data_IF_223564877363
#
_entry.id   IF_223564877363
#
_cell.length_a   1.000
_cell.length_b   1.000
_cell.length_c   1.000
_cell.angle_alpha   90.00
_cell.angle_beta   90.00
_cell.angle_gamma   90.00
#
_symmetry.space_group_name_H-M   'P 1'
#
loop_
_entity.id
_entity.type
_entity.pdbx_description
1 polymer ?
#
# COMPACT_ATOMS: atom_id res chain seq x y z
N UNK A 1 6.07 -5.46 20.55
CA UNK A 1 7.34 -5.34 19.73
C UNK A 1 7.41 -4.79 18.84
N UNK A 2 7.60 -3.54 18.15
CA UNK A 2 7.35 -2.48 17.45
C UNK A 2 8.65 -2.61 16.50
N UNK A 3 8.56 -3.71 15.26
CA UNK A 3 9.83 -3.64 14.59
C UNK A 3 9.61 -2.67 13.81
N UNK A 4 10.66 -1.50 14.04
CA UNK A 4 10.91 -0.76 13.02
C UNK A 4 12.01 -1.33 11.50
N UNK A 5 11.07 -1.84 10.97
CA UNK A 5 11.87 -2.77 9.72
C UNK A 5 12.63 -1.36 8.92
N UNK A 6 13.46 -1.66 8.46
CA UNK A 6 14.65 -0.80 7.61
C UNK A 6 13.79 -0.40 6.52
N UNK A 7 13.76 1.42 6.34
CA UNK A 7 13.10 2.09 5.35
C UNK A 7 14.08 2.01 3.64
N UNK A 8 13.40 1.07 3.23
CA UNK A 8 14.26 1.50 2.11
C UNK A 8 14.00 2.35 0.88
N UNK A 9 12.21 3.07 0.66
CA UNK A 9 12.33 3.76 -0.18
C UNK A 9 10.66 4.48 0.31
N UNK A 10 10.59 5.70 0.69
CA UNK A 10 9.43 6.47 0.74
C UNK A 10 8.70 7.85 -0.39
N UNK A 11 7.61 7.13 -0.77
CA UNK A 11 6.73 8.20 -1.29
C UNK A 11 6.10 9.22 -0.39
N UNK A 12 5.38 10.01 -1.22
CA UNK A 12 4.68 10.62 -0.96
C UNK A 12 3.26 10.02 -0.26
N UNK A 13 2.93 8.73 -0.93
CA UNK A 13 1.37 8.21 -0.65
C UNK A 13 2.03 6.64 -0.44
N UNK A 14 3.59 6.54 -0.17
CA UNK A 14 4.12 4.76 -0.18
C UNK A 14 4.98 4.58 1.26
N UNK A 15 5.11 3.73 1.81
CA UNK A 15 6.30 3.54 2.04
C UNK A 15 6.97 2.44 1.84
N UNK A 16 7.61 1.94 1.36
CA UNK A 16 8.77 0.60 0.83
C UNK A 16 9.89 0.05 2.36
N UNK A 17 9.41 -0.90 2.93
CA UNK A 17 10.33 -1.55 4.16
C UNK A 17 11.04 -2.44 3.61
N UNK A 18 12.22 -3.27 3.99
CA UNK A 18 12.69 -4.64 4.03
C UNK A 18 12.41 -5.27 5.15
N UNK A 19 11.69 -6.19 4.45
CA UNK A 19 11.46 -7.18 5.98
C UNK A 19 12.54 -8.43 5.45
N UNK A 20 12.28 -9.25 6.79
CA UNK A 20 13.44 -10.18 6.86
C UNK A 20 13.34 -11.27 5.23
N UNK A 21 11.94 -12.01 5.64
CA UNK A 21 11.78 -12.87 4.11
C UNK A 21 10.83 -11.85 2.71
N UNK A 22 10.65 -10.91 3.25
CA UNK A 22 9.68 -10.47 2.10
C UNK A 22 10.04 -8.63 2.39
N UNK A 23 9.48 -7.92 0.99
CA UNK A 23 9.77 -6.51 0.39
C UNK A 23 8.16 -5.93 0.88
N UNK A 24 8.35 -5.07 2.27
CA UNK A 24 6.99 -4.88 2.47
C UNK A 24 6.51 -3.17 2.15
N UNK A 25 5.22 -3.34 1.12
CA UNK A 25 5.03 -2.02 0.68
C UNK A 25 3.70 -1.82 1.54
N UNK A 26 3.65 -0.28 2.16
CA UNK A 26 2.60 0.53 2.80
C UNK A 26 1.83 1.15 2.34
N UNK A 27 1.05 1.49 2.02
CA UNK A 27 0.22 2.57 1.61
C UNK A 27 -0.06 3.48 2.60
N UNK A 28 0.11 5.01 2.47
CA UNK A 28 0.15 6.21 3.80
C UNK A 28 -1.23 6.91 3.99
N UNK A 29 -2.29 6.58 2.42
CA UNK A 29 -3.23 7.12 2.50
C UNK A 29 -3.78 6.44 3.51
N UNK A 30 -3.61 5.30 3.86
CA UNK A 30 -4.66 4.34 4.78
C UNK A 30 -4.44 4.61 6.13
N UNK A 31 -3.35 5.89 6.64
CA UNK A 31 -2.86 5.83 7.84
C UNK A 31 -4.16 6.03 8.75
N UNK A 32 -4.22 4.99 9.74
CA UNK A 32 -5.08 5.08 10.65
C UNK A 32 -6.21 4.39 10.94
N UNK A 33 -6.43 3.42 9.41
CA UNK A 33 -6.93 2.46 9.06
C UNK A 33 -6.64 1.29 9.91
N UNK A 34 -7.63 0.18 11.09
CA UNK A 34 -7.49 -0.58 11.45
C UNK A 34 -6.86 -2.00 10.28
N UNK A 35 -6.10 -2.83 10.60
CA UNK A 35 -6.44 -4.20 9.67
C UNK A 35 -7.30 -4.88 10.37
N UNK A 36 -7.86 -5.68 9.72
CA UNK A 36 -9.29 -6.13 9.77
C UNK A 36 -8.51 -7.78 9.45
N UNK A 37 -8.04 -7.83 8.20
CA UNK A 37 -8.12 -8.78 7.55
C UNK A 37 -6.51 -9.30 7.05
N UNK A 38 -6.08 -10.15 6.50
CA UNK A 38 -5.13 -10.49 6.09
C UNK A 38 -5.30 -11.67 4.53
N UNK A 39 -5.13 -11.04 3.77
CA UNK A 39 -5.92 -12.68 2.30
C UNK A 39 -4.65 -12.49 1.03
N UNK A 40 -4.74 -12.75 0.54
CA UNK A 40 -3.96 -12.67 -1.24
C UNK A 40 -4.67 -11.51 -1.55
N UNK A 41 -4.24 -10.43 -1.84
CA UNK A 41 -4.38 -9.48 -3.03
C UNK A 41 -4.37 -10.21 -4.47
N UNK A 42 -5.45 -9.87 -4.78
CA UNK A 42 -6.01 -10.20 -6.56
C UNK A 42 -5.22 -9.69 -7.52
N UNK A 43 -4.58 -8.36 -7.47
CA UNK A 43 -4.16 -7.34 -8.22
C UNK A 43 -2.47 -7.84 -8.56
N UNK A 44 -2.19 -8.21 -6.73
CA UNK A 44 -0.49 -8.67 -6.83
C UNK A 44 -0.18 -10.18 -6.55
N UNK A 45 -1.30 -10.57 -6.40
CA UNK A 45 -0.90 -12.05 -5.62
C UNK A 45 -0.06 -12.46 -4.61
N UNK A 46 0.11 -11.79 -3.59
CA UNK A 46 0.67 -11.27 -2.28
C UNK A 46 0.33 -10.91 -1.20
N UNK A 47 0.40 -11.78 -0.47
CA UNK A 47 0.02 -11.28 1.14
C UNK A 47 -0.46 -10.14 1.43
N UNK A 48 -1.25 -9.38 1.55
CA UNK A 48 -2.13 -8.50 2.02
C UNK A 48 -2.46 -8.06 3.33
N UNK A 49 -2.50 -7.00 4.23
CA UNK A 49 -3.04 -6.46 4.68
C UNK A 49 -4.28 -5.74 4.45
N UNK A 50 -6.03 -5.84 4.84
CA UNK A 50 -6.60 -5.42 4.11
C UNK A 50 -7.44 -4.76 5.47
N UNK A 51 -7.50 -3.39 5.53
CA UNK A 51 -8.81 -2.99 6.24
C UNK A 51 -10.03 -2.54 5.50
N UNK A 52 -11.05 -2.42 6.41
CA UNK A 52 -12.19 -1.44 5.75
C UNK A 52 -12.30 -0.22 6.00
N UNK A 53 -12.46 0.40 4.91
CA UNK A 53 -13.43 2.30 5.14
C UNK A 53 -14.86 1.70 4.26
N UNK A 54 -15.43 2.59 4.95
CA UNK A 54 -16.99 2.26 5.02
C UNK A 54 -17.07 3.53 4.45
N UNK A 55 -18.15 4.18 3.02
CA UNK A 55 -18.31 5.03 2.58
C UNK A 55 -19.92 5.56 2.97
N UNK A 56 -20.64 7.20 2.81
CA UNK A 56 -21.35 8.14 3.22
C UNK A 56 -22.92 6.77 3.38
N UNK A 57 -22.85 5.85 2.60
CA UNK A 57 -23.84 5.07 2.76
C UNK A 57 -23.82 4.58 3.60
N UNK A 58 -22.32 3.66 4.33
CA UNK A 58 -22.44 3.24 5.09
C UNK A 58 -21.61 1.81 5.19
N UNK A 59 -21.50 1.91 3.35
CA UNK A 59 -20.87 -0.01 2.57
C UNK A 59 -19.48 0.37 3.03
N UNK A 60 -19.03 -0.57 3.55
CA UNK A 60 -18.18 -1.14 3.67
C UNK A 60 -16.97 -1.40 2.41
N UNK A 61 -16.16 -1.17 2.13
CA UNK A 61 -15.09 -1.43 0.84
C UNK A 61 -13.91 -1.67 1.57
N UNK A 62 -13.21 -2.95 1.40
CA UNK A 62 -12.05 -3.69 1.70
C UNK A 62 -10.91 -3.20 0.80
N UNK A 63 -10.24 -2.32 1.23
CA UNK A 63 -8.81 -1.83 1.14
C UNK A 63 -7.48 -2.33 1.59
N UNK A 64 -6.79 -2.21 0.32
CA UNK A 64 -5.08 -2.85 0.87
C UNK A 64 -4.19 -1.96 1.57
N UNK A 65 -3.72 -2.14 2.98
CA UNK A 65 -3.18 -0.69 3.90
C UNK A 65 -1.67 -1.60 3.42
N UNK A 66 -0.92 -3.02 3.45
CA UNK A 66 -0.13 -2.99 3.61
C UNK A 66 0.16 -4.53 2.47
N UNK A 67 1.11 -4.69 1.73
CA UNK A 67 1.31 -5.77 1.05
C UNK A 67 2.77 -6.64 0.64
N UNK A 68 2.73 -7.51 1.30
CA UNK A 68 4.45 -8.35 1.33
C UNK A 68 4.74 -9.21 0.34
N UNK A 69 6.07 -8.39 -0.41
CA UNK A 69 6.40 -9.06 -1.45
C UNK A 69 7.18 -10.48 -1.20
N UNK A 70 7.14 -10.78 -1.55
CA UNK A 70 8.14 -12.17 -1.13
C UNK A 70 9.80 -12.31 -1.98
N UNK A 71 10.60 -12.11 -1.59
CA UNK A 71 12.08 -11.53 -1.88
C UNK A 71 12.32 -12.67 -3.27
N UNK A 72 12.01 -13.64 -3.08
CA UNK A 72 12.37 -15.06 -3.82
C UNK A 72 11.42 -15.12 -5.35
N UNK A 73 10.11 -14.15 -5.44
CA UNK A 73 9.56 -14.37 -6.22
C UNK A 73 9.44 -12.37 -6.92
N UNK A 74 9.60 -11.32 -6.07
CA UNK A 74 10.04 -9.91 -6.23
C UNK A 74 11.44 -9.30 -6.24
N UNK A 75 11.65 -8.37 -6.84
CA UNK A 75 13.07 -7.94 -6.47
C UNK A 75 12.25 -6.65 -6.06
N UNK A 76 13.37 -5.62 -5.30
CA UNK A 76 12.87 -4.23 -5.04
C UNK A 76 12.24 -3.09 -6.23
N UNK A 77 12.82 -3.65 -7.35
CA UNK A 77 13.03 -2.87 -8.65
C UNK A 77 11.15 -2.96 -9.24
N UNK A 78 10.85 -3.93 -9.25
CA UNK A 78 9.28 -4.55 -9.37
C UNK A 78 8.60 -3.89 -8.10
N UNK A 79 8.94 -4.39 -6.94
CA UNK A 79 8.08 -3.67 -5.74
C UNK A 79 8.09 -2.59 -5.89
N UNK A 80 9.18 -1.24 -6.43
CA UNK A 80 9.11 0.30 -6.80
C UNK A 80 8.45 0.89 -7.57
N UNK A 81 8.22 -0.18 -9.04
CA UNK A 81 6.94 0.16 -9.79
C UNK A 81 5.77 -0.12 -9.30
N UNK A 82 5.11 -1.07 -8.68
CA UNK A 82 4.07 -0.94 -8.09
C UNK A 82 3.78 -0.10 -7.64
N UNK A 83 4.95 0.49 -6.77
CA UNK A 83 4.39 1.83 -5.58
C UNK A 83 4.40 3.26 -6.25
N UNK A 84 5.23 3.43 -6.99
CA UNK A 84 5.31 4.62 -8.27
C UNK A 84 4.07 4.19 -8.94
N UNK A 85 3.08 3.44 -9.44
CA UNK A 85 1.88 3.51 -9.90
C UNK A 85 1.08 4.14 -9.51
N UNK A 86 1.46 3.22 -8.00
CA UNK A 86 -0.03 3.59 -7.24
C UNK A 86 0.10 5.45 -6.58
N UNK A 87 1.75 6.02 -6.77
CA UNK A 87 1.73 7.49 -6.63
C UNK A 87 1.19 8.27 -7.57
N UNK A 88 1.02 7.61 -8.79
CA UNK A 88 1.14 8.50 -10.11
C UNK A 88 -0.71 8.34 -9.96
N UNK A 89 -1.52 7.71 -9.78
CA UNK A 89 -2.84 7.15 -9.77
C UNK A 89 -3.25 8.47 -8.75
N UNK A 90 -2.82 8.07 -7.16
CA UNK A 90 -2.93 8.97 -6.39
C UNK A 90 -3.17 10.93 -6.79
N UNK A 91 -1.68 10.88 -7.41
CA UNK A 91 -1.04 12.14 -8.05
C UNK A 91 -2.04 12.37 -8.95
N UNK A 92 -2.76 12.23 -9.74
CA UNK A 92 -3.87 12.18 -10.88
C UNK A 92 -4.76 12.41 -10.25
N UNK A 93 -5.41 11.34 -9.33
CA UNK A 93 -6.77 11.57 -8.70
C UNK A 93 -6.67 13.31 -8.02
N UNK A 94 -5.65 13.40 -7.33
CA UNK A 94 -5.72 14.80 -6.99
C UNK A 94 -5.91 15.83 -7.47
N UNK A 95 -5.26 15.73 -8.84
CA UNK A 95 -4.96 16.67 -9.63
C UNK A 95 -6.64 17.13 -10.76
N UNK A 96 -7.38 16.21 -10.87
CA UNK A 96 -8.63 15.58 -11.40
C UNK A 96 -9.23 16.23 -10.51
N UNK A 97 -9.22 16.07 -8.87
CA UNK A 97 -10.11 16.17 -8.22
C UNK A 97 -9.95 18.34 -7.27
N UNK A 98 -8.65 18.25 -7.99
CA UNK A 98 -8.75 19.79 -7.67
C UNK A 98 -8.39 20.93 -9.39
N UNK A 99 -9.25 21.11 -9.85
CA UNK A 99 -8.84 21.57 -11.18
C UNK A 99 -8.81 23.36 -9.83
N UNK A 100 -7.79 24.18 -10.92
CA UNK A 100 -7.37 25.66 -10.18
C UNK A 100 -6.14 25.61 -9.73
N UNK A 101 -4.85 25.83 -9.83
CA UNK A 101 -4.36 26.87 -9.20
C UNK A 101 -4.36 28.24 -10.21
#
# INVERSE_FOLDING_TARGET
>A
MSQDLPLLKKGIFYFIRDGDDSIIMEDKTKRGLTVQERSIDERYNVEAEKGMIYDMDGIGHKVGIRWFFPKKDHTFEKVLSFAQEMEQRYKKIREETCPDY
#
